data_IF_639774083763
#
_entry.id   IF_639774083763
#
_cell.length_a   1.000
_cell.length_b   1.000
_cell.length_c   1.000
_cell.angle_alpha   90.00
_cell.angle_beta   90.00
_cell.angle_gamma   90.00
#
_symmetry.space_group_name_H-M   'P 1'
#
loop_
_entity.id
_entity.type
_entity.pdbx_description
1 polymer ?
#
# COMPACT_ATOMS: atom_id res chain seq x y z
N UNK A 1 -7.47 20.65 -31.96
CA UNK A 1 -7.89 19.67 -32.69
C UNK A 1 -8.49 18.82 -31.65
N UNK A 2 -9.75 17.96 -31.72
CA UNK A 2 -10.88 17.17 -30.90
C UNK A 2 -10.76 15.77 -31.70
N UNK A 3 -9.70 14.99 -30.48
CA UNK A 3 -9.07 13.70 -30.77
C UNK A 3 -10.49 12.78 -30.67
N UNK A 4 -11.54 12.70 -32.27
CA UNK A 4 -13.09 12.19 -32.29
C UNK A 4 -12.15 10.44 -31.96
N UNK A 5 -13.19 9.91 -30.61
CA UNK A 5 -12.45 8.83 -29.80
C UNK A 5 -13.28 7.81 -31.28
N UNK A 6 -13.02 6.27 -31.82
CA UNK A 6 -13.90 6.24 -32.55
C UNK A 6 -14.73 5.15 -32.01
N UNK A 7 -15.82 5.32 -33.43
CA UNK A 7 -17.23 4.67 -32.76
C UNK A 7 -17.13 3.28 -32.27
N UNK A 8 -15.97 2.82 -32.38
CA UNK A 8 -15.95 1.41 -31.70
C UNK A 8 -15.97 1.51 -30.14
N UNK A 9 -14.81 2.56 -29.89
CA UNK A 9 -14.72 2.68 -28.35
C UNK A 9 -15.99 3.21 -27.44
N UNK A 10 -17.15 3.55 -28.67
CA UNK A 10 -17.99 4.32 -27.48
C UNK A 10 -19.51 3.26 -28.12
N UNK A 11 -19.71 2.08 -28.91
CA UNK A 11 -20.17 0.53 -28.94
C UNK A 11 -20.08 0.11 -27.05
N UNK A 12 -18.84 -0.31 -26.87
CA UNK A 12 -18.66 -0.82 -25.72
C UNK A 12 -18.65 -0.30 -24.60
N UNK A 13 -18.85 0.58 -24.61
CA UNK A 13 -19.61 1.34 -23.14
C UNK A 13 -20.87 1.55 -22.56
N UNK A 14 -21.86 1.08 -23.16
CA UNK A 14 -23.38 1.24 -23.45
C UNK A 14 -24.07 -0.54 -23.29
N UNK A 15 -23.18 -1.48 -22.95
CA UNK A 15 -23.88 -2.48 -22.85
C UNK A 15 -23.63 -3.37 -21.06
N UNK A 16 -22.94 -2.68 -20.40
CA UNK A 16 -23.26 -3.22 -19.16
C UNK A 16 -24.02 -2.73 -18.14
N UNK A 17 -24.81 -3.89 -17.70
CA UNK A 17 -25.59 -3.31 -16.60
C UNK A 17 -24.96 -2.54 -15.62
N UNK A 18 -25.78 -1.64 -14.98
CA UNK A 18 -25.10 -0.84 -13.85
C UNK A 18 -25.08 -2.02 -12.60
N UNK A 19 -23.52 -2.19 -11.86
CA UNK A 19 -23.97 -3.01 -10.69
C UNK A 19 -24.18 -1.87 -9.59
N UNK A 20 -25.05 -2.74 -8.58
CA UNK A 20 -25.94 -2.40 -7.98
C UNK A 20 -25.42 -2.18 -6.13
N UNK A 21 -24.63 -3.78 -6.00
CA UNK A 21 -23.66 -3.69 -4.67
C UNK A 21 -22.36 -3.60 -4.67
N UNK A 22 -21.33 -3.97 -4.11
CA UNK A 22 -20.34 -4.03 -3.89
C UNK A 22 -20.05 -5.86 -4.47
N UNK A 23 -20.79 -6.39 -3.59
CA UNK A 23 -21.31 -8.31 -3.45
C UNK A 23 -21.11 -8.13 -5.15
N UNK A 24 -21.92 -7.83 -5.68
CA UNK A 24 -22.43 -7.54 -7.07
C UNK A 24 -20.83 -7.16 -8.21
N UNK A 25 -20.43 -6.00 -7.87
CA UNK A 25 -19.37 -5.49 -8.21
C UNK A 25 -17.55 -6.61 -8.44
N UNK A 26 -17.54 -7.56 -6.85
CA UNK A 26 -16.63 -8.23 -6.40
C UNK A 26 -16.77 -9.55 -7.18
N UNK A 27 -17.88 -9.96 -7.35
CA UNK A 27 -18.35 -11.33 -8.43
C UNK A 27 -18.32 -11.21 -9.83
N UNK A 28 -18.70 -9.88 -10.13
CA UNK A 28 -18.10 -9.72 -11.79
C UNK A 28 -16.75 -8.73 -11.78
N UNK A 29 -15.84 -8.69 -11.17
CA UNK A 29 -14.72 -8.13 -11.57
C UNK A 29 -13.64 -9.15 -11.44
N UNK A 30 -12.64 -9.08 -12.36
CA UNK A 30 -11.40 -9.99 -12.34
C UNK A 30 -9.71 -9.29 -11.92
N UNK A 31 -10.79 -8.82 -11.10
CA UNK A 31 -9.62 -8.16 -9.95
C UNK A 31 -9.11 -9.40 -9.07
N UNK A 32 -7.39 -8.85 -8.72
CA UNK A 32 -6.80 -10.16 -8.07
C UNK A 32 -6.03 -8.61 -7.24
N UNK A 33 -6.54 -9.24 -5.83
CA UNK A 33 -6.14 -8.15 -4.50
C UNK A 33 -5.45 -8.96 -3.79
N UNK A 34 -3.94 -8.40 -3.30
CA UNK A 34 -2.88 -8.29 -3.14
C UNK A 34 -3.02 -7.51 -1.09
N UNK A 35 -2.59 -7.97 -0.22
CA UNK A 35 -1.81 -7.35 0.57
C UNK A 35 -0.10 -6.81 0.78
N UNK A 36 0.52 -5.63 0.44
CA UNK A 36 2.12 -5.60 0.44
C UNK A 36 2.19 -4.93 1.92
N UNK A 37 3.10 -5.51 2.38
CA UNK A 37 3.64 -5.51 3.54
C UNK A 37 5.19 -5.22 4.39
N UNK A 38 5.63 -4.31 4.68
CA UNK A 38 6.60 -3.78 5.16
C UNK A 38 6.86 -4.52 6.85
N UNK A 39 7.57 -4.88 6.72
CA UNK A 39 8.26 -5.68 8.13
C UNK A 39 9.55 -4.91 8.70
N UNK A 40 9.00 -4.71 9.78
CA UNK A 40 10.34 -4.87 11.40
C UNK A 40 9.89 -5.26 12.29
N UNK A 41 10.78 -5.88 12.01
CA UNK A 41 10.53 -7.71 13.13
C UNK A 41 9.17 -8.50 12.61
N UNK A 42 8.59 -8.11 14.45
CA UNK A 42 7.02 -8.91 14.05
C UNK A 42 5.89 -7.96 13.26
N UNK A 43 6.01 -6.52 13.46
CA UNK A 43 4.98 -5.22 13.08
C UNK A 43 5.36 -5.51 11.56
N UNK A 44 4.14 -4.99 11.34
CA UNK A 44 3.73 -4.49 9.77
C UNK A 44 3.62 -2.78 10.19
N UNK A 45 4.69 -2.48 9.83
CA UNK A 45 5.26 -0.98 9.77
C UNK A 45 4.46 -0.42 8.14
N UNK A 46 4.40 -1.08 7.16
CA UNK A 46 3.88 -0.97 5.77
C UNK A 46 2.68 -1.66 5.98
N UNK A 47 1.30 -1.27 5.28
CA UNK A 47 0.57 -1.84 5.25
C UNK A 47 -0.41 -1.34 4.12
N UNK A 48 -0.29 -2.03 2.48
CA UNK A 48 -0.91 -1.44 1.62
C UNK A 48 -1.46 -2.76 0.79
N UNK A 49 -3.32 -2.05 0.96
CA UNK A 49 -3.91 -3.03 -0.52
C UNK A 49 -3.71 -2.64 -1.86
N UNK A 50 -3.32 -3.58 -2.61
CA UNK A 50 -3.66 -3.17 -3.95
C UNK A 50 -4.25 -4.11 -4.32
N UNK A 51 -5.05 -3.41 -5.44
CA UNK A 51 -6.15 -4.13 -6.57
C UNK A 51 -5.85 -3.98 -7.62
N UNK A 52 -5.59 -4.88 -8.64
CA UNK A 52 -4.84 -5.27 -9.65
C UNK A 52 -6.53 -5.93 -10.69
N UNK A 53 -6.71 -4.70 -11.29
CA UNK A 53 -7.82 -4.66 -12.75
C UNK A 53 -7.22 -5.60 -14.16
N UNK A 54 -7.19 -6.62 -14.11
CA UNK A 54 -6.57 -7.39 -15.38
C UNK A 54 -7.35 -6.43 -16.41
N UNK A 55 -8.98 -6.70 -16.24
CA UNK A 55 -9.69 -6.11 -17.40
C UNK A 55 -9.25 -4.85 -18.38
N UNK A 56 -9.20 -4.01 -17.27
CA UNK A 56 -9.13 -2.46 -17.93
C UNK A 56 -7.67 -1.50 -17.23
N UNK A 57 -6.45 -2.70 -17.32
CA UNK A 57 -5.36 -2.50 -16.91
C UNK A 57 -4.88 -1.11 -16.21
N UNK A 58 -5.56 -1.70 -14.96
CA UNK A 58 -5.61 -0.62 -13.93
C UNK A 58 -5.04 -1.22 -12.14
N UNK A 59 -4.07 -0.11 -11.14
CA UNK A 59 -4.02 -0.74 -10.16
C UNK A 59 -4.00 0.13 -9.43
N UNK A 60 -5.37 0.16 -8.33
CA UNK A 60 -5.69 0.97 -6.89
C UNK A 60 -4.93 0.50 -5.65
N UNK A 61 -4.13 1.08 -5.26
CA UNK A 61 -3.48 1.59 -3.86
C UNK A 61 -4.39 1.92 -3.00
N UNK A 62 -4.50 0.90 -1.31
CA UNK A 62 -4.66 1.67 -0.38
C UNK A 62 -4.03 1.62 0.23
N UNK A 63 -3.25 2.90 1.00
CA UNK A 63 -2.33 2.93 2.40
C UNK A 63 -2.95 2.75 3.81
N UNK A 64 -3.02 1.64 4.22
CA UNK A 64 -3.62 1.19 5.82
C UNK A 64 -2.65 2.03 6.46
N UNK A 65 -2.85 2.83 7.51
CA UNK A 65 -2.26 4.02 8.70
C UNK A 65 -1.75 2.41 9.44
N UNK A 66 -0.55 2.26 9.81
CA UNK A 66 -0.10 1.16 11.08
C UNK A 66 -0.67 1.62 12.37
N UNK A 67 -1.05 2.61 12.89
CA UNK A 67 -1.80 2.99 13.88
C UNK A 67 -3.38 2.96 13.87
N UNK A 68 -3.98 2.31 13.09
CA UNK A 68 -5.17 1.99 12.77
C UNK A 68 -5.76 1.60 13.55
N UNK A 69 -6.81 1.64 14.01
CA UNK A 69 -7.73 1.44 15.57
C UNK A 69 -8.38 -0.35 14.96
N UNK A 70 -8.09 -1.25 15.62
CA UNK A 70 -8.85 -2.52 15.05
C UNK A 70 -9.83 -2.77 16.86
N UNK A 71 -10.81 -3.17 16.61
CA UNK A 71 -11.45 -4.12 17.44
C UNK A 71 -11.14 -5.59 17.56
N UNK A 72 -10.65 -6.05 18.62
CA UNK A 72 -10.28 -7.49 18.91
C UNK A 72 -10.65 -8.09 19.99
N UNK A 73 -11.43 -9.52 20.38
CA UNK A 73 -11.75 -9.52 21.45
C UNK A 73 -10.99 -10.15 22.27
N UNK A 74 -10.65 -9.96 23.33
CA UNK A 74 -9.68 -10.99 24.20
C UNK A 74 -8.19 -10.27 24.18
N UNK A 75 -8.19 -8.84 23.26
CA UNK A 75 -7.37 -8.32 23.33
C UNK A 75 -7.37 -7.03 23.95
N UNK A 76 -7.38 -6.90 25.35
CA UNK A 76 -8.22 -5.42 25.86
C UNK A 76 -7.11 -4.26 25.83
N UNK A 77 -5.60 -4.87 25.71
CA UNK A 77 -4.51 -3.60 25.99
C UNK A 77 -4.41 -2.88 25.27
N UNK A 78 -4.33 -1.27 25.48
CA UNK A 78 -3.96 -0.04 24.38
C UNK A 78 -2.90 -0.56 23.39
N UNK A 79 -2.36 -0.81 23.59
CA UNK A 79 -1.10 -1.41 22.55
C UNK A 79 -1.65 -2.10 21.59
N UNK A 80 -2.35 -3.56 22.08
CA UNK A 80 -2.94 -4.35 21.11
C UNK A 80 -3.93 -4.13 20.37
N UNK A 81 -4.45 -2.93 20.58
CA UNK A 81 -6.17 -2.23 19.43
C UNK A 81 -5.16 -1.71 18.51
N UNK A 82 -4.05 -2.08 18.13
CA UNK A 82 -3.58 -1.62 16.11
C UNK A 82 -3.58 -2.33 15.31
N UNK A 83 -4.02 -2.31 14.15
CA UNK A 83 -3.78 -2.98 13.11
C UNK A 83 -1.89 -3.34 12.98
N UNK A 84 -1.08 -2.74 13.49
CA UNK A 84 0.24 -3.48 13.18
C UNK A 84 0.90 -4.16 13.95
N UNK A 85 -0.07 -5.05 15.15
CA UNK A 85 0.71 -5.45 15.66
C UNK A 85 -0.27 -7.06 15.59
N UNK A 86 -1.30 -7.11 14.48
CA UNK A 86 -2.41 -8.37 14.53
C UNK A 86 -1.41 -9.55 13.81
N UNK A 87 -0.67 -8.97 12.63
CA UNK A 87 0.14 -9.89 12.13
C UNK A 87 0.68 -10.86 13.48
N UNK A 88 1.61 -10.22 13.99
CA UNK A 88 2.36 -10.83 15.66
C UNK A 88 1.05 -11.80 16.07
N UNK A 89 0.02 -11.48 16.40
CA UNK A 89 -0.69 -11.88 17.36
C UNK A 89 -1.15 -13.27 16.88
N UNK A 90 -1.77 -13.03 15.21
CA UNK A 90 -2.95 -13.77 14.58
C UNK A 90 -2.10 -14.63 13.11
N UNK A 91 -1.36 -14.31 12.75
CA UNK A 91 -0.23 -14.74 11.68
C UNK A 91 -0.62 -13.60 10.55
N UNK A 92 -0.60 -14.31 8.96
CA UNK A 92 -1.18 -13.80 7.85
C UNK A 92 -2.69 -14.11 7.78
N UNK A 93 -3.47 -14.92 8.43
CA UNK A 93 -4.74 -14.74 8.02
C UNK A 93 -5.63 -14.46 8.53
N UNK A 94 -5.17 -14.05 10.17
CA UNK A 94 -5.82 -13.01 11.27
C UNK A 94 -5.83 -11.48 10.66
N UNK A 95 -4.36 -11.41 9.93
CA UNK A 95 -4.08 -9.91 8.99
C UNK A 95 -5.22 -10.00 7.88
N UNK A 96 -5.08 -10.92 7.11
CA UNK A 96 -5.97 -11.09 6.01
C UNK A 96 -7.61 -10.70 6.32
N UNK A 97 -8.18 -11.61 7.42
CA UNK A 97 -9.45 -11.17 7.87
C UNK A 97 -9.78 -10.15 8.35
N UNK A 98 -8.76 -9.80 8.80
CA UNK A 98 -9.13 -7.92 9.32
C UNK A 98 -9.20 -6.99 8.31
N UNK A 99 -8.27 -7.09 7.33
CA UNK A 99 -8.27 -5.92 6.11
C UNK A 99 -9.22 -5.85 5.77
N UNK A 100 -9.80 -7.18 4.92
CA UNK A 100 -11.11 -7.62 4.64
C UNK A 100 -12.16 -7.01 4.81
N UNK A 101 -12.56 -7.68 6.47
CA UNK A 101 -13.66 -7.02 7.40
C UNK A 101 -13.93 -4.92 7.38
N UNK A 102 -12.42 -4.44 7.24
CA UNK A 102 -11.91 -3.36 7.50
C UNK A 102 -12.50 -2.79 5.44
N UNK A 103 -12.86 -3.27 4.24
CA UNK A 103 -12.84 -2.95 3.22
C UNK A 103 -14.07 -3.49 2.74
N UNK A 104 -15.00 -3.85 4.12
CA UNK A 104 -16.43 -3.66 3.36
C UNK A 104 -16.38 -5.53 2.43
N UNK A 105 -15.59 -6.46 3.66
CA UNK A 105 -15.79 -7.76 2.60
C UNK A 105 -14.72 -7.96 1.57
N UNK A 106 -14.39 -7.04 1.00
CA UNK A 106 -13.27 -7.16 -0.15
C UNK A 106 -12.47 -8.53 0.01
N UNK A 107 -12.18 -9.68 -1.03
CA UNK A 107 -11.54 -10.69 -0.39
C UNK A 107 -9.85 -10.23 -1.02
N UNK A 108 -9.07 -10.98 -0.12
CA UNK A 108 -7.20 -10.78 -0.43
C UNK A 108 -6.86 -11.73 -0.73
N UNK A 109 -6.30 -12.21 -2.16
CA UNK A 109 -6.37 -13.21 -2.28
C UNK A 109 -5.11 -13.20 -2.48
N UNK A 110 -3.48 -13.05 -2.16
CA UNK A 110 -2.57 -12.96 -2.13
C UNK A 110 -2.00 -12.07 -0.60
N UNK A 111 -0.44 -12.40 -0.32
CA UNK A 111 0.16 -11.29 0.10
C UNK A 111 1.61 -11.50 -0.88
N UNK A 112 2.19 -10.60 -0.28
CA UNK A 112 3.61 -9.64 -0.46
C UNK A 112 4.32 -9.49 0.65
N UNK A 113 5.05 -10.68 1.54
CA UNK A 113 5.71 -9.60 2.74
C UNK A 113 7.40 -9.46 2.50
N UNK A 114 7.66 -8.12 2.82
CA UNK A 114 9.35 -7.60 2.25
C UNK A 114 9.72 -7.41 3.52
N UNK A 115 11.07 -7.63 4.38
CA UNK A 115 11.83 -7.03 5.47
C UNK A 115 12.89 -6.00 4.74
N UNK A 116 13.50 -5.00 5.99
CA UNK A 116 14.34 -4.41 5.33
C UNK A 116 15.78 -4.43 4.25
N UNK A 117 15.78 -5.99 4.69
CA UNK A 117 16.84 -6.57 3.93
C UNK A 117 16.19 -7.24 2.51
N UNK A 118 15.32 -7.32 2.45
CA UNK A 118 14.71 -7.69 0.54
C UNK A 118 14.37 -6.27 0.39
N UNK A 119 13.58 -5.18 0.86
CA UNK A 119 13.86 -3.55 0.02
C UNK A 119 15.21 -3.45 -0.21
N UNK A 120 16.61 -3.57 0.52
CA UNK A 120 17.92 -2.94 0.03
C UNK A 120 18.26 -4.12 -1.23
N UNK A 121 17.75 -5.45 -1.28
CA UNK A 121 18.24 -6.34 -2.42
C UNK A 121 17.46 -5.94 -3.52
N UNK A 122 16.24 -5.62 -3.52
CA UNK A 122 14.97 -5.62 -4.86
C UNK A 122 15.60 -4.35 -5.05
N UNK A 123 16.39 -3.01 -4.79
CA UNK A 123 16.01 -1.73 -4.77
C UNK A 123 17.62 -1.82 -5.81
N UNK A 124 18.89 -2.35 -5.11
CA UNK A 124 20.03 -2.60 -5.67
C UNK A 124 19.85 -3.63 -6.84
N UNK A 125 18.75 -4.74 -6.91
CA UNK A 125 18.59 -5.51 -8.15
C UNK A 125 18.24 -4.48 -9.64
N UNK A 126 17.57 -3.25 -9.01
CA UNK A 126 17.06 -2.80 -10.23
C UNK A 126 17.93 -1.49 -10.57
N UNK A 127 18.90 -1.06 -9.76
CA UNK A 127 20.21 0.04 -10.10
C UNK A 127 19.48 1.05 -9.26
N UNK A 128 18.90 0.92 -8.23
CA UNK A 128 18.18 2.59 -7.20
C UNK A 128 17.19 2.74 -7.55
N UNK A 129 16.51 3.96 -7.00
CA UNK A 129 14.81 4.06 -7.13
C UNK A 129 15.10 6.14 -7.46
N UNK A 130 14.35 6.49 -7.97
CA UNK A 130 14.56 7.62 -8.11
C UNK A 130 13.68 7.90 -6.88
N UNK A 131 13.75 9.47 -6.12
CA UNK A 131 12.71 10.21 -5.45
C UNK A 131 13.03 11.45 -5.40
N UNK A 132 11.98 12.25 -4.91
CA UNK A 132 12.13 13.66 -4.11
C UNK A 132 12.26 13.32 -2.91
N UNK A 133 13.44 13.91 -1.96
CA UNK A 133 13.51 14.14 -0.82
C UNK A 133 12.91 15.05 -0.37
N UNK A 134 11.91 15.40 0.42
CA UNK A 134 11.56 17.01 0.47
C UNK A 134 12.41 18.20 1.28
N UNK A 135 13.02 17.36 2.57
CA UNK A 135 13.72 18.08 3.31
C UNK A 135 15.18 16.78 4.04
N UNK A 136 16.31 17.52 4.15
CA UNK A 136 16.89 17.42 4.61
C UNK A 136 17.06 16.01 5.85
N UNK A 137 16.91 14.56 5.36
CA UNK A 137 16.38 13.58 6.35
C UNK A 137 17.90 13.48 7.35
N UNK A 138 17.96 13.70 8.48
CA UNK A 138 18.76 13.14 9.28
C UNK A 138 18.28 13.01 10.69
N UNK A 139 18.47 11.66 11.34
CA UNK A 139 18.19 10.79 12.39
C UNK A 139 19.66 10.01 12.95
N UNK A 140 19.66 9.44 13.79
CA UNK A 140 20.56 8.62 14.38
C UNK A 140 20.21 7.77 15.57
N UNK A 141 20.12 6.55 15.84
CA UNK A 141 19.92 5.55 16.84
C UNK A 141 20.97 4.99 17.14
N UNK A 142 21.74 5.05 17.64
CA UNK A 142 22.98 4.06 18.29
C UNK A 142 22.37 3.00 19.19
N UNK A 143 21.56 3.29 19.61
CA UNK A 143 20.44 2.00 20.50
C UNK A 143 20.01 0.67 19.50
N UNK A 144 19.57 1.22 18.37
CA UNK A 144 18.89 -0.01 17.54
C UNK A 144 20.04 -0.76 16.52
N UNK A 145 19.62 -2.01 16.74
CA UNK A 145 20.22 -3.25 16.16
C UNK A 145 20.06 -3.57 14.34
N UNK A 146 20.76 -3.33 14.01
CA UNK A 146 21.86 -2.65 13.99
C UNK A 146 21.41 -1.36 14.06
N UNK A 147 23.05 -0.07 14.24
CA UNK A 147 22.32 1.28 14.84
C UNK A 147 22.00 1.95 13.57
N UNK A 148 20.77 2.56 13.83
CA UNK A 148 20.50 3.73 12.76
C UNK A 148 21.45 4.81 12.18
N UNK A 149 21.69 4.75 11.24
CA UNK A 149 22.57 6.26 10.86
C UNK A 149 21.54 7.06 9.54
N UNK A 150 20.48 8.03 9.32
CA UNK A 150 20.19 8.48 8.30
C UNK A 150 20.51 9.72 7.83
N UNK A 151 21.51 10.16 6.78
CA UNK A 151 21.69 11.35 6.70
C UNK A 151 21.38 11.02 4.49
N UNK A 152 20.34 11.85 4.27
CA UNK A 152 19.62 12.07 2.95
C UNK A 152 19.46 13.07 3.04
N UNK A 153 20.37 13.96 1.63
CA UNK A 153 20.22 15.40 1.26
C UNK A 153 18.57 15.24 0.74
N UNK A 154 18.05 17.18 1.21
CA UNK A 154 17.12 17.27 -0.04
C UNK A 154 17.24 17.25 -1.38
N UNK A 155 16.30 17.15 -2.57
CA UNK A 155 15.85 17.10 -3.51
C UNK A 155 15.81 15.59 -4.43
N UNK A 156 15.91 15.82 -5.68
CA UNK A 156 16.01 14.58 -6.23
C UNK A 156 17.39 13.48 -6.42
N UNK A 157 17.31 12.61 -5.68
CA UNK A 157 17.99 11.71 -5.36
C UNK A 157 17.72 9.84 -6.08
N UNK A 158 18.86 9.34 -6.22
CA UNK A 158 18.76 8.17 -6.81
C UNK A 158 19.08 7.36 -5.53
N UNK A 159 18.16 6.53 -5.04
CA UNK A 159 18.60 5.88 -3.41
C UNK A 159 18.94 4.44 -3.85
N UNK A 160 20.14 4.11 -3.39
CA UNK A 160 20.64 3.04 -3.38
C UNK A 160 19.70 2.15 -2.26
N UNK A 161 20.10 0.73 -1.88
CA UNK A 161 19.11 -0.09 -1.67
C UNK A 161 18.95 -0.09 0.38
N UNK A 162 20.17 0.47 1.06
CA UNK A 162 20.65 1.18 2.05
C UNK A 162 20.01 2.56 2.19
N UNK A 163 20.06 3.65 1.24
CA UNK A 163 19.29 4.90 1.85
C UNK A 163 17.98 4.88 1.32
N UNK A 164 17.44 3.84 0.82
CA UNK A 164 15.64 3.49 0.18
C UNK A 164 15.32 2.74 1.60
N UNK A 165 16.03 2.14 2.35
CA UNK A 165 15.23 1.72 3.60
C UNK A 165 15.66 2.81 4.53
N UNK A 166 16.91 3.65 4.65
CA UNK A 166 16.68 5.03 5.58
C UNK A 166 15.60 6.01 5.11
N UNK A 167 15.45 6.00 3.78
CA UNK A 167 13.93 6.50 3.55
C UNK A 167 12.83 6.37 3.58
N UNK A 168 12.75 5.59 4.11
CA UNK A 168 11.18 4.77 4.14
C UNK A 168 11.19 4.42 5.80
N UNK A 169 11.88 4.35 6.45
CA UNK A 169 11.93 4.63 7.74
C UNK A 169 11.77 5.82 8.59
N UNK A 170 12.06 6.94 7.80
CA UNK A 170 12.26 7.76 8.12
C UNK A 170 10.93 8.82 8.58
N UNK A 171 10.70 8.86 9.87
CA UNK A 171 9.52 9.98 10.54
C UNK A 171 9.96 11.33 10.95
N UNK A 172 10.98 11.60 11.61
CA UNK A 172 11.79 12.92 12.09
C UNK A 172 13.12 12.81 12.40
N UNK A 173 13.71 14.03 12.65
CA UNK A 173 15.30 13.66 12.91
C UNK A 173 14.63 14.48 14.46
N UNK A 174 16.11 13.92 15.00
CA UNK A 174 16.68 13.60 16.83
C UNK A 174 15.99 14.77 17.39
N UNK A 175 16.07 15.66 17.13
CA UNK A 175 15.94 17.11 17.73
C UNK A 175 14.26 17.61 17.37
N UNK A 176 13.22 16.31 17.04
CA UNK A 176 11.94 16.91 16.12
C UNK A 176 11.41 18.14 15.33
N UNK A 177 12.41 18.64 15.05
CA UNK A 177 11.95 19.45 13.88
C UNK A 177 11.88 19.87 12.72
N UNK A 178 13.05 18.97 12.53
CA UNK A 178 12.88 18.15 11.28
C UNK A 178 11.74 16.73 10.26
N UNK A 179 10.93 16.68 10.13
CA UNK A 179 9.86 15.94 9.43
C UNK A 179 8.83 16.43 8.99
N UNK A 180 8.45 14.56 8.59
CA UNK A 180 6.82 15.50 7.47
C UNK A 180 5.65 16.18 8.36
N UNK A 181 5.23 17.10 7.71
CA UNK A 181 5.06 18.22 8.57
C UNK A 181 3.19 17.35 9.06
N UNK A 182 2.84 16.24 7.94
CA UNK A 182 1.48 15.26 8.63
C UNK A 182 1.77 14.09 9.50
N UNK A 183 2.91 14.05 9.96
CA UNK A 183 3.36 13.30 10.71
C UNK A 183 3.12 11.80 9.84
N UNK A 184 2.65 10.75 10.67
CA UNK A 184 2.67 9.56 9.65
C UNK A 184 1.93 9.79 8.55
N UNK A 185 0.81 10.58 8.11
CA UNK A 185 0.38 10.77 6.43
C UNK A 185 1.26 10.82 5.79
N UNK A 186 2.09 11.87 6.16
CA UNK A 186 3.43 12.48 5.43
C UNK A 186 4.41 11.32 5.04
N UNK A 187 4.72 10.00 5.99
CA UNK A 187 5.23 9.77 5.85
C UNK A 187 4.52 8.58 4.47
N UNK A 188 3.82 7.97 4.54
CA UNK A 188 2.74 7.12 4.52
C UNK A 188 2.73 7.60 2.68
N UNK A 189 3.01 9.00 2.26
CA UNK A 189 2.81 10.26 1.17
C UNK A 189 3.98 9.44 0.18
N UNK A 190 5.31 9.95 1.30
CA UNK A 190 6.70 9.13 0.56
C UNK A 190 6.94 8.27 0.36
N UNK A 191 6.08 7.20 1.25
CA UNK A 191 6.31 5.42 0.63
C UNK A 191 5.26 5.18 -0.39
N UNK A 192 4.31 5.89 -0.75
CA UNK A 192 3.83 5.75 -1.99
C UNK A 192 4.48 6.29 -3.44
N UNK A 193 4.95 7.53 -3.06
CA UNK A 193 5.69 7.91 -4.10
C UNK A 193 6.93 7.21 -4.20
N UNK A 194 7.55 6.47 -3.49
CA UNK A 194 9.08 5.91 -3.73
C UNK A 194 8.43 4.44 -4.57
N UNK A 195 6.83 3.64 -4.15
CA UNK A 195 6.76 2.62 -4.40
C UNK A 195 6.43 2.74 -5.70
N UNK A 196 5.58 4.23 -6.04
CA UNK A 196 4.93 4.24 -7.71
C UNK A 196 6.48 4.14 -8.79
N UNK A 197 7.75 5.07 -8.00
CA UNK A 197 8.99 5.00 -8.65
C UNK A 197 9.33 3.80 -8.49
N UNK A 198 9.70 3.10 -8.27
CA UNK A 198 9.93 1.36 -8.01
C UNK A 198 9.26 0.75 -9.12
N UNK A 199 7.87 0.72 -8.85
CA UNK A 199 6.87 0.28 -10.04
C UNK A 199 7.42 0.73 -11.67
N UNK A 200 7.18 1.99 -11.19
CA UNK A 200 7.33 2.63 -12.74
C UNK A 200 8.66 2.19 -13.44
N UNK A 201 9.90 2.06 -12.48
CA UNK A 201 11.35 1.74 -12.88
C UNK A 201 11.62 0.37 -13.59
N UNK A 202 10.72 -0.66 -12.52
CA UNK A 202 10.08 -2.22 -12.82
C UNK A 202 9.74 -2.38 -14.20
N UNK A 203 8.40 -1.91 -14.66
CA UNK A 203 7.84 -1.82 -15.59
C UNK A 203 8.57 -2.07 -16.69
N UNK A 204 8.02 -2.66 -18.03
CA UNK A 204 8.16 -2.76 -19.45
C UNK A 204 9.21 -3.83 -19.72
N UNK A 205 10.12 -4.45 -20.57
CA UNK A 205 10.63 -5.73 -20.79
C UNK A 205 11.85 -6.30 -19.85
N UNK A 206 11.77 -5.33 -19.12
CA UNK A 206 12.94 -5.78 -17.82
C UNK A 206 11.57 -6.86 -16.82
N UNK A 207 10.76 -6.57 -16.96
CA UNK A 207 9.44 -6.65 -15.59
C UNK A 207 9.70 -8.12 -15.25
N UNK A 208 10.08 -9.17 -16.34
CA UNK A 208 10.13 -10.49 -15.53
C UNK A 208 11.37 -10.99 -14.81
N UNK A 209 12.38 -9.98 -15.43
CA UNK A 209 14.14 -10.16 -14.50
C UNK A 209 13.73 -9.31 -12.85
N UNK A 210 12.92 -8.76 -13.08
CA UNK A 210 13.33 -7.95 -11.56
C UNK A 210 12.09 -8.38 -10.97
N UNK A 211 11.16 -9.05 -11.13
CA UNK A 211 10.06 -10.30 -10.61
C UNK A 211 10.83 -11.87 -10.18
N UNK A 212 11.34 -12.17 -11.24
CA UNK A 212 12.40 -13.00 -10.72
C UNK A 212 13.86 -12.78 -9.79
N UNK A 213 14.36 -11.68 -9.92
CA UNK A 213 15.41 -11.58 -9.09
C UNK A 213 14.67 -10.69 -7.76
N UNK A 214 13.69 -10.40 -7.79
CA UNK A 214 13.18 -9.93 -6.25
C UNK A 214 12.32 -11.27 -5.80
N UNK A 215 11.83 -12.03 -6.43
CA UNK A 215 11.00 -13.50 -5.82
C UNK A 215 11.87 -13.56 -4.30
N UNK A 216 13.09 -13.98 -4.64
CA UNK A 216 13.81 -14.45 -3.40
C UNK A 216 14.08 -13.38 -1.98
N UNK A 217 13.23 -12.52 -2.10
CA UNK A 217 13.62 -11.03 -1.01
C UNK A 217 12.47 -11.07 -0.85
N UNK A 218 11.61 -11.96 -0.77
CA UNK A 218 9.92 -11.58 -0.25
C UNK A 218 9.38 -12.96 -0.01
N UNK A 219 8.80 -12.80 0.90
CA UNK A 219 7.84 -14.16 1.55
C UNK A 219 6.75 -13.76 1.16
N UNK A 220 5.77 -14.68 0.55
CA UNK A 220 4.41 -14.48 -0.47
C UNK A 220 3.98 -16.21 -0.30
N UNK A 221 2.32 -15.94 -0.80
CA UNK A 221 1.56 -17.60 -1.06
C UNK A 221 1.78 -17.85 -2.43
N UNK A 222 2.06 -16.76 -2.96
CA UNK A 222 2.22 -17.17 -4.51
C UNK A 222 3.43 -17.50 -5.03
N UNK A 223 3.16 -18.70 -6.01
CA UNK A 223 4.09 -19.08 -7.04
C UNK A 223 5.30 -18.13 -8.12
N UNK A 224 6.33 -18.40 -8.06
CA UNK A 224 7.03 -17.51 -9.33
C UNK A 224 6.43 -17.87 -10.59
N UNK A 225 5.89 -18.59 -10.69
CA UNK A 225 5.02 -19.06 -12.56
C UNK A 225 3.61 -17.69 -12.07
N UNK A 226 2.97 -17.92 -11.14
CA UNK A 226 1.84 -16.86 -11.54
C UNK A 226 2.61 -15.68 -10.83
N UNK A 227 3.65 -15.13 -10.38
CA UNK A 227 4.62 -14.19 -10.22
C UNK A 227 4.45 -13.48 -11.56
N UNK A 228 5.01 -14.14 -12.00
CA UNK A 228 5.38 -14.06 -13.49
C UNK A 228 4.25 -13.80 -14.75
N UNK A 229 3.15 -14.75 -14.06
CA UNK A 229 1.85 -14.65 -15.03
C UNK A 229 1.11 -13.14 -14.52
N UNK A 230 1.46 -12.65 -13.39
CA UNK A 230 0.70 -11.36 -13.02
C UNK A 230 1.55 -10.04 -13.87
N UNK A 231 2.90 -10.89 -13.24
CA UNK A 231 4.10 -9.65 -14.37
C UNK A 231 3.70 -9.23 -15.95
N UNK A 232 3.07 -10.47 -16.23
CA UNK A 232 3.23 -10.46 -17.96
C UNK A 232 1.57 -9.74 -17.99
N UNK A 233 1.07 -9.90 -17.54
CA UNK A 233 0.00 -9.14 -17.43
C UNK A 233 -0.46 -7.69 -17.24
N UNK A 234 0.73 -7.54 -16.14
CA UNK A 234 0.61 -5.69 -15.45
C UNK A 234 1.61 -5.61 -17.03
N UNK A 235 2.14 -6.08 -18.05
CA UNK A 235 3.26 -5.44 -19.06
C UNK A 235 2.13 -4.46 -19.89
N UNK A 236 2.79 -3.29 -19.95
CA UNK A 236 2.28 -2.55 -20.87
C UNK A 236 1.10 -1.70 -19.79
N UNK A 237 1.40 -1.54 -18.60
CA UNK A 237 0.87 -0.42 -17.68
C UNK A 237 1.20 0.94 -17.93
N UNK A 238 1.13 2.06 -17.42
CA UNK A 238 1.86 3.20 -17.43
C UNK A 238 1.38 3.98 -15.63
N UNK A 239 2.07 5.42 -15.45
CA UNK A 239 1.61 6.25 -14.68
C UNK A 239 0.47 6.30 -14.32
N UNK A 240 -0.26 6.65 -15.30
CA UNK A 240 -1.52 6.62 -15.46
C UNK A 240 -2.63 5.68 -14.64
N UNK A 241 -2.29 4.55 -14.89
CA UNK A 241 -2.88 3.40 -14.87
C UNK A 241 -2.78 2.69 -13.00
N UNK A 242 -2.10 3.87 -12.38
CA UNK A 242 -1.70 3.33 -11.32
C UNK A 242 -2.24 4.79 -10.42
N UNK A 243 -3.52 3.99 -9.47
CA UNK A 243 -4.22 4.77 -8.20
C UNK A 243 -3.57 4.89 -6.81
N UNK A 244 -2.83 5.78 -6.07
CA UNK A 244 -2.37 5.92 -4.57
C UNK A 244 -3.77 6.27 -3.73
N UNK A 245 -4.12 6.05 -2.76
CA UNK A 245 -5.07 6.50 -1.87
C UNK A 245 -4.79 6.12 -0.59
N UNK A 246 -5.06 6.79 0.49
CA UNK A 246 -4.70 6.33 1.71
C UNK A 246 -5.92 6.00 2.42
N UNK A 247 -6.37 4.82 3.43
CA UNK A 247 -7.78 4.37 4.04
C UNK A 247 -8.15 5.70 4.35
N UNK A 248 -9.25 6.28 4.29
CA UNK A 248 -9.52 7.38 4.95
C UNK A 248 -9.95 7.80 6.65
N UNK A 249 -9.76 8.64 7.80
CA UNK A 249 -9.95 8.63 8.67
C UNK A 249 -9.37 9.49 9.58
N UNK A 250 -9.00 9.67 10.99
CA UNK A 250 -8.03 11.17 11.34
C UNK A 250 -7.80 10.06 12.64
N UNK A 251 -6.37 11.03 13.12
CA UNK A 251 -5.92 10.49 14.30
C UNK A 251 -6.88 11.18 14.80
N UNK A 252 -7.03 10.46 15.96
CA UNK A 252 -7.11 10.83 17.64
C UNK A 252 -6.74 9.57 18.49
N UNK A 253 -6.65 10.69 20.12
CA UNK A 253 -6.60 9.86 21.04
C UNK A 253 -7.67 8.99 21.86
N UNK A 254 -7.27 7.49 22.47
CA UNK A 254 -8.30 6.92 22.69
C UNK A 254 -7.61 6.11 24.42
N UNK A 255 -8.05 6.80 25.63
CA UNK A 255 -7.68 6.22 26.54
C UNK A 255 -8.20 4.36 26.74
N UNK A 256 -7.33 3.41 26.68
CA UNK A 256 -8.19 2.03 26.86
C UNK A 256 -7.27 1.62 27.60
N UNK A 257 -7.94 0.93 29.31
CA UNK A 257 -7.86 0.40 30.48
C UNK A 257 -6.38 1.57 30.72
N UNK A 258 -6.42 2.54 31.03
CA UNK A 258 -6.21 3.64 31.42
C UNK A 258 -4.86 4.11 30.98
N UNK A 259 -4.28 3.73 29.51
CA UNK A 259 -3.31 4.13 28.59
C UNK A 259 -3.62 4.89 27.83
N UNK A 260 -3.71 6.11 27.41
CA UNK A 260 -3.82 7.04 26.54
C UNK A 260 -3.12 7.11 25.23
N UNK A 261 -3.34 6.92 24.13
CA UNK A 261 -2.52 6.36 23.10
C UNK A 261 -3.57 7.23 21.90
N UNK A 262 -2.21 7.69 20.78
CA UNK A 262 -3.24 7.68 19.39
C UNK A 262 -3.19 6.53 18.68
N UNK A 263 -4.33 6.74 17.85
CA UNK A 263 -5.29 5.95 17.17
C UNK A 263 -4.86 6.66 15.48
N UNK A 264 -5.26 5.50 14.46
CA UNK A 264 -5.75 6.16 13.39
C UNK A 264 -7.26 5.77 13.22
N UNK A 265 -8.42 6.34 13.22
CA UNK A 265 -9.17 5.78 13.36
C UNK A 265 -9.96 5.75 11.76
N UNK A 266 -10.64 4.82 11.17
CA UNK A 266 -10.83 4.62 9.92
C UNK A 266 -13.23 5.63 9.77
N UNK A 267 -12.69 6.16 8.35
CA UNK A 267 -14.00 6.64 8.49
C UNK A 267 -14.14 5.25 7.50
N UNK A 268 -15.31 4.75 8.00
CA UNK A 268 -16.04 3.15 7.23
C UNK A 268 -16.95 4.05 6.26
N UNK A 269 -17.35 5.47 5.92
CA UNK A 269 -18.49 6.02 4.95
C UNK A 269 -17.72 6.01 3.87
N UNK A 270 -16.92 7.04 4.19
CA UNK A 270 -15.58 7.37 2.98
C UNK A 270 -14.77 6.09 2.19
N UNK A 271 -14.48 5.26 3.24
CA UNK A 271 -13.73 3.89 3.11
C UNK A 271 -14.57 2.92 1.96
N UNK A 272 -16.08 2.88 2.05
CA UNK A 272 -17.36 2.15 1.59
C UNK A 272 -17.15 3.08 0.06
N UNK A 273 -17.39 4.35 -0.28
CA UNK A 273 -16.90 4.63 -1.45
C UNK A 273 -15.63 4.94 -1.75
N UNK A 274 -14.80 4.77 -1.51
CA UNK A 274 -13.85 4.06 -2.18
C UNK A 274 -13.57 3.09 -2.87
N UNK A 275 -13.82 2.11 -2.02
CA UNK A 275 -14.09 0.61 -2.64
C UNK A 275 -14.90 0.26 -3.40
N UNK A 276 -16.39 0.70 -3.62
CA UNK A 276 -17.63 1.24 -4.57
C UNK A 276 -16.76 1.34 -5.81
N UNK A 277 -16.32 2.62 -5.31
CA UNK A 277 -15.51 3.26 -6.75
C UNK A 277 -14.47 2.25 -7.53
N UNK A 278 -13.60 1.47 -6.92
CA UNK A 278 -12.69 0.37 -7.48
C UNK A 278 -13.52 -0.39 -7.97
N UNK A 279 -14.63 -1.20 -7.70
CA UNK A 279 -15.51 -1.97 -8.09
C UNK A 279 -16.55 -1.49 -8.62
N UNK A 280 -16.53 -0.30 -9.52
CA UNK A 280 -17.42 0.75 -10.07
C UNK A 280 -19.13 0.37 -9.84
N UNK A 281 -19.40 0.15 -8.49
CA UNK A 281 -20.62 0.54 -7.91
C UNK A 281 -21.68 1.57 -8.58
N UNK A 282 -22.53 1.23 -9.26
CA UNK A 282 -23.25 2.94 -9.57
C UNK A 282 -23.81 3.41 -8.31
N UNK A 283 -24.08 4.99 -8.02
CA UNK A 283 -24.14 5.58 -7.04
C UNK A 283 -25.59 5.59 -7.43
N UNK A 284 -25.89 5.11 -6.46
CA UNK A 284 -27.83 5.38 -6.55
C UNK A 284 -28.11 7.11 -6.23
N UNK A 285 -28.47 7.53 -7.48
CA UNK A 285 -29.32 8.73 -7.60
C UNK A 285 -30.09 9.18 -6.77
N UNK A 286 -30.04 9.47 -5.11
CA UNK A 286 -31.50 9.80 -4.81
C UNK A 286 -32.82 10.52 -5.55
N UNK A 287 -33.99 9.10 -5.49
CA UNK A 287 -34.86 9.97 -6.65
C UNK A 287 -35.39 11.07 -5.33
N UNK A 288 -35.44 12.32 -6.30
CA UNK A 288 -36.25 13.24 -4.89
C UNK A 288 -37.57 12.89 -4.97
#
# INVERSE_FOLDING_TARGET
>A
KDIKLSEKDKKEKDTEKPINSLEEGIERSDRINFILLGMDDIRTDTIIFASFDREYKRVDFISIPRDTYVYRKGYEKAEQRKINVVYGDHGMEGLKKTIEYMLGEVPVHHYVMVDYKGVENIVDSIGGVEVYVPFHMKYEDPTSKPPLCIDIPKGEQVLDGKKAVQFLRYRKGNNNKVGYREGDLGRIKAQQDFLFSLLNKSLGARLPLVVKSSFEHVNTDISLNEALKYGKEAFGLDKKDFKFSTLPGVASYRTIEGKTLSYYIQDELKTKEIIEAIYRVSKKVPME
#
